data_IF_647480201140
#
_entry.id   IF_647480201140
#
_cell.length_a   1.000
_cell.length_b   1.000
_cell.length_c   1.000
_cell.angle_alpha   90.00
_cell.angle_beta   90.00
_cell.angle_gamma   90.00
#
_symmetry.space_group_name_H-M   'P 1'
#
loop_
_entity.id
_entity.type
_entity.pdbx_description
1 polymer ?
#
# COMPACT_ATOMS: atom_id res chain seq x y z
N UNK A 1 11.61 -19.26 -20.71
CA UNK A 1 12.80 -18.89 -19.47
C UNK A 1 12.24 -18.98 -18.16
N UNK A 2 12.71 -19.30 -17.12
CA UNK A 2 12.52 -19.01 -15.43
C UNK A 2 12.37 -17.23 -15.53
N UNK A 3 13.02 -16.51 -15.91
CA UNK A 3 13.62 -15.45 -15.90
C UNK A 3 12.28 -14.71 -17.14
N UNK A 4 11.60 -15.20 -17.98
CA UNK A 4 10.70 -14.32 -18.56
C UNK A 4 8.95 -14.66 -17.87
N UNK A 5 9.19 -15.64 -16.95
CA UNK A 5 8.18 -15.71 -16.45
C UNK A 5 7.82 -14.76 -14.98
N UNK A 6 9.11 -14.48 -14.76
CA UNK A 6 9.34 -14.09 -13.22
C UNK A 6 9.14 -11.78 -13.76
N UNK A 7 9.45 -11.67 -14.77
CA UNK A 7 10.16 -10.36 -14.99
C UNK A 7 8.61 -9.36 -14.95
N UNK A 8 7.22 -10.14 -15.41
CA UNK A 8 6.03 -9.18 -15.76
C UNK A 8 5.10 -9.21 -14.70
N UNK A 9 5.63 -9.74 -13.42
CA UNK A 9 4.91 -9.84 -12.44
C UNK A 9 4.25 -8.70 -11.77
N UNK A 10 3.23 -7.58 -11.97
CA UNK A 10 2.77 -6.34 -11.29
C UNK A 10 2.50 -6.94 -9.89
N UNK A 11 2.85 -5.86 -8.91
CA UNK A 11 2.20 -6.10 -7.79
C UNK A 11 0.84 -4.60 -7.74
N UNK A 12 -0.18 -4.79 -7.45
CA UNK A 12 -1.29 -4.03 -7.55
C UNK A 12 -1.67 -3.46 -6.27
N UNK A 13 -1.97 -2.37 -6.01
CA UNK A 13 -2.45 -1.52 -5.11
C UNK A 13 -3.99 -1.06 -5.33
N UNK A 14 -4.71 -1.19 -4.61
CA UNK A 14 -6.16 -0.92 -5.21
C UNK A 14 -6.65 0.02 -3.96
N UNK A 15 -8.13 0.94 -4.53
CA UNK A 15 -8.91 1.31 -3.75
C UNK A 15 -10.28 0.39 -4.13
N UNK A 16 -10.50 -0.10 -2.80
CA UNK A 16 -12.19 -0.98 -2.91
C UNK A 16 -13.21 -0.43 -1.97
N UNK A 17 -14.73 -0.49 -1.99
CA UNK A 17 -15.46 -0.08 -1.91
C UNK A 17 -15.38 -0.18 -0.41
N UNK A 18 -15.70 -0.04 0.62
CA UNK A 18 -16.20 -0.58 1.98
C UNK A 18 -17.29 -0.51 2.26
N UNK A 19 -17.84 -1.63 3.36
CA UNK A 19 -18.51 -1.83 3.97
C UNK A 19 -20.03 -1.02 4.26
N UNK A 20 -19.73 0.44 4.07
CA UNK A 20 -20.91 1.55 3.65
C UNK A 20 -21.00 2.12 2.62
N UNK A 21 -21.65 3.11 1.99
CA UNK A 21 -21.08 4.03 0.58
C UNK A 21 -20.23 5.03 1.26
N UNK A 22 -19.87 5.56 2.52
CA UNK A 22 -19.29 6.33 2.93
C UNK A 22 -18.07 6.19 3.40
N UNK A 23 -17.53 4.84 3.49
CA UNK A 23 -16.39 3.76 3.55
C UNK A 23 -15.29 3.11 2.14
N UNK A 24 -13.99 3.93 2.50
CA UNK A 24 -12.90 3.57 1.14
C UNK A 24 -12.41 2.61 2.07
N UNK A 25 -11.29 1.72 1.14
CA UNK A 25 -11.05 0.54 1.93
C UNK A 25 -9.58 0.67 0.65
N UNK A 26 -8.08 1.14 1.51
CA UNK A 26 -7.04 1.19 0.62
C UNK A 26 -6.41 0.19 1.01
N UNK A 27 -6.15 -0.96 0.01
CA UNK A 27 -5.92 -2.19 0.21
C UNK A 27 -4.55 -2.79 -0.46
N UNK A 28 -3.35 -2.82 0.60
CA UNK A 28 -1.92 -3.21 -0.07
C UNK A 28 -1.74 -3.95 -0.74
N UNK A 29 -1.09 -3.88 -1.83
CA UNK A 29 -1.02 -5.22 -2.70
C UNK A 29 0.68 -5.54 -2.18
N UNK A 30 1.10 -5.38 -1.12
CA UNK A 30 2.64 -5.62 -0.94
C UNK A 30 3.71 -4.85 -2.40
N UNK A 31 3.43 -3.87 -2.60
CA UNK A 31 4.30 -3.48 -3.76
C UNK A 31 4.93 -1.90 -2.86
N UNK A 32 6.51 -2.49 -2.89
CA UNK A 32 7.47 -2.26 -1.80
C UNK A 32 7.86 -0.49 -2.52
N UNK A 33 7.01 -0.65 -3.70
CA UNK A 33 7.99 1.38 -4.09
C UNK A 33 6.81 1.91 -4.36
N UNK A 34 5.58 1.48 -3.91
CA UNK A 34 4.62 2.31 -3.52
C UNK A 34 4.68 3.63 -3.21
N UNK A 35 4.51 4.57 -4.51
CA UNK A 35 4.69 6.08 -4.44
C UNK A 35 3.53 6.86 -3.99
N UNK A 36 3.97 8.41 -3.63
CA UNK A 36 3.21 9.42 -3.44
C UNK A 36 2.42 9.74 -5.02
N UNK A 37 3.17 9.69 -5.70
CA UNK A 37 2.05 9.94 -6.97
C UNK A 37 1.40 8.67 -7.54
N UNK A 38 1.50 7.03 -7.11
CA UNK A 38 0.94 6.31 -7.20
C UNK A 38 -0.65 6.97 -6.74
N UNK A 39 0.00 7.08 -5.26
CA UNK A 39 -1.67 7.41 -4.15
C UNK A 39 -2.06 8.64 -4.45
N UNK A 40 -1.65 9.52 -5.37
CA UNK A 40 -2.36 11.12 -6.64
C UNK A 40 -3.36 9.97 -7.21
N UNK A 41 -2.59 8.67 -8.29
CA UNK A 41 -3.38 8.11 -9.40
C UNK A 41 -4.54 7.42 -8.53
N UNK A 42 -4.16 6.95 -7.72
CA UNK A 42 -5.43 6.02 -7.24
C UNK A 42 -6.48 7.24 -6.61
N UNK A 43 -5.92 8.21 -5.93
CA UNK A 43 -7.06 9.38 -5.53
C UNK A 43 -7.83 10.40 -6.60
N UNK A 44 -7.18 10.12 -7.61
CA UNK A 44 -7.94 10.83 -8.96
C UNK A 44 -8.45 9.85 -9.41
N UNK A 45 -8.57 8.64 -9.56
CA UNK A 45 -9.67 7.81 -9.80
C UNK A 45 -10.71 7.64 -8.78
N UNK A 46 -10.11 6.91 -7.99
CA UNK A 46 -11.75 7.01 -6.68
C UNK A 46 -12.50 8.23 -6.45
N UNK A 47 -11.85 9.21 -6.71
CA UNK A 47 -12.57 10.61 -6.72
C UNK A 47 -13.79 10.79 -7.44
N UNK A 48 -13.29 10.05 -8.61
CA UNK A 48 -14.53 10.48 -9.57
C UNK A 48 -16.18 9.13 -8.97
N UNK A 49 -15.76 8.28 -8.42
CA UNK A 49 -16.49 6.98 -7.74
C UNK A 49 -16.95 7.85 -6.70
N UNK A 50 -16.65 8.87 -6.15
CA UNK A 50 -17.32 9.40 -4.96
C UNK A 50 -18.48 10.85 -4.76
N UNK A 51 -19.46 10.66 -4.61
CA UNK A 51 -20.34 11.88 -4.74
C UNK A 51 -20.00 12.82 -4.54
N UNK A 52 -20.31 13.74 -4.89
CA UNK A 52 -19.95 15.59 -4.44
C UNK A 52 -20.40 15.68 -2.92
N UNK A 53 -19.73 16.32 -2.18
CA UNK A 53 -20.33 16.61 -1.05
C UNK A 53 -20.05 15.34 -0.06
N UNK A 54 -19.84 14.23 -0.25
CA UNK A 54 -19.77 12.71 0.71
C UNK A 54 -18.81 12.89 1.27
N UNK A 55 -18.95 12.91 2.83
CA UNK A 55 -17.90 12.46 3.45
C UNK A 55 -17.20 11.21 3.42
N UNK A 56 -16.26 10.88 3.63
CA UNK A 56 -15.72 9.48 3.59
C UNK A 56 -14.36 9.28 4.05
N UNK A 57 -14.85 7.91 5.10
CA UNK A 57 -13.46 7.18 6.04
C UNK A 57 -12.83 6.56 5.30
N UNK A 58 -11.88 6.60 5.08
CA UNK A 58 -10.57 5.46 4.33
C UNK A 58 -10.09 4.61 5.66
N UNK A 59 -9.68 3.18 5.40
CA UNK A 59 -9.30 2.08 6.22
C UNK A 59 -8.47 1.63 5.45
N UNK A 60 -6.91 1.57 6.24
CA UNK A 60 -6.32 0.73 5.23
C UNK A 60 -6.39 -0.66 5.64
N UNK A 61 -5.93 -1.63 4.17
CA UNK A 61 -6.04 -3.05 4.88
C UNK A 61 -4.92 -3.66 4.34
N UNK A 62 -4.47 -4.10 5.81
CA UNK A 62 -3.32 -5.07 5.44
C UNK A 62 -3.16 -6.66 5.37
N UNK A 63 -4.30 -6.94 5.27
CA UNK A 63 -4.87 -8.34 5.67
C UNK A 63 -4.02 -9.32 4.69
N UNK A 64 -3.43 -8.64 3.46
CA UNK A 64 -2.44 -9.75 2.72
C UNK A 64 -1.36 -10.35 3.10
N UNK A 65 -0.85 -9.81 4.30
CA UNK A 65 0.60 -10.22 5.10
C UNK A 65 -0.22 -10.29 6.69
N UNK A 66 0.85 -11.65 7.45
CA UNK A 66 0.43 -11.37 8.21
C UNK A 66 0.61 -10.47 9.36
N UNK A 67 0.39 -10.57 10.32
CA UNK A 67 0.08 -9.31 11.01
C UNK A 67 1.73 -8.27 11.46
N UNK A 68 1.12 -7.10 11.52
CA UNK A 68 3.23 -6.27 11.31
C UNK A 68 3.83 -6.64 12.13
N UNK A 69 4.94 -7.01 11.77
CA UNK A 69 5.96 -7.06 12.75
C UNK A 69 7.53 -7.03 12.02
N UNK A 70 8.68 -7.18 12.35
CA UNK A 70 10.25 -6.95 11.85
C UNK A 70 10.11 -8.43 11.43
N UNK A 71 10.83 -8.51 10.72
CA UNK A 71 11.64 -9.53 9.70
C UNK A 71 12.05 -10.25 11.20
N UNK A 72 12.34 -11.86 10.70
CA UNK A 72 13.47 -12.40 11.39
C UNK A 72 14.61 -11.77 11.75
N UNK A 73 15.33 -11.45 12.96
CA UNK A 73 16.74 -11.25 12.84
C UNK A 73 16.58 -9.62 13.73
N UNK A 74 15.80 -8.28 13.02
CA UNK A 74 16.09 -7.45 12.80
C UNK A 74 15.19 -7.08 14.34
N UNK A 75 16.27 -6.34 15.61
CA UNK A 75 16.23 -6.05 16.72
C UNK A 75 15.89 -4.37 17.15
N UNK A 76 15.11 -3.93 17.84
CA UNK A 76 14.69 -2.64 17.89
C UNK A 76 15.70 -1.51 17.93
N UNK A 77 16.99 -1.99 18.14
CA UNK A 77 18.18 -0.90 17.46
C UNK A 77 18.03 -0.49 15.93
N UNK A 78 17.55 -1.41 14.95
CA UNK A 78 17.34 -1.11 13.67
C UNK A 78 15.90 0.24 13.31
N UNK A 79 15.20 -0.03 14.00
CA UNK A 79 14.36 1.10 14.07
C UNK A 79 14.48 2.06 14.62
N UNK A 80 14.13 3.42 13.89
CA UNK A 80 13.54 3.71 12.37
C UNK A 80 14.10 3.22 11.28
N UNK A 81 15.53 3.35 11.27
CA UNK A 81 16.27 3.77 9.81
C UNK A 81 16.56 2.73 9.22
N UNK A 82 16.73 1.23 9.43
CA UNK A 82 17.46 0.24 8.79
C UNK A 82 16.31 -0.81 8.55
N UNK A 83 14.88 -0.75 9.29
CA UNK A 83 13.80 -1.32 8.69
C UNK A 83 12.82 -0.99 9.27
N UNK A 84 11.64 -0.97 8.86
CA UNK A 84 10.33 -0.78 9.81
C UNK A 84 9.57 -2.03 9.58
N UNK A 85 8.22 -1.94 10.00
CA UNK A 85 7.25 -2.77 10.69
C UNK A 85 7.34 -3.29 8.93
N UNK A 86 6.89 -4.87 8.69
CA UNK A 86 6.19 -5.14 7.07
C UNK A 86 4.91 -5.20 7.11
N UNK A 87 4.83 -4.56 6.19
CA UNK A 87 3.19 -4.34 5.49
C UNK A 87 3.38 -4.29 4.39
N UNK A 88 1.84 -5.05 3.44
CA UNK A 88 1.82 -4.68 2.46
C UNK A 88 0.90 -3.44 1.42
N UNK A 89 1.17 -2.20 2.32
CA UNK A 89 0.64 -0.96 2.29
C UNK A 89 1.48 -0.07 3.14
N UNK A 90 2.82 -0.05 2.17
CA UNK A 90 3.71 1.16 2.52
C UNK A 90 4.20 1.93 1.86
N UNK A 91 4.85 3.08 1.72
CA UNK A 91 5.54 3.99 0.34
C UNK A 91 7.06 3.49 0.68
N UNK A 92 7.74 3.79 -0.12
CA UNK A 92 8.88 3.19 -0.55
C UNK A 92 10.01 4.35 0.16
N UNK A 93 10.65 3.75 1.18
CA UNK A 93 11.26 4.60 2.18
C UNK A 93 10.75 5.31 3.51
N UNK A 94 9.44 4.94 3.98
CA UNK A 94 8.70 4.84 4.94
C UNK A 94 9.11 4.29 5.80
N UNK A 95 9.80 4.53 6.98
CA UNK A 95 10.36 3.98 8.09
C UNK A 95 9.65 3.84 9.34
N UNK A 96 8.25 4.52 9.17
CA UNK A 96 7.68 5.28 10.15
C UNK A 96 7.26 3.89 11.22
N UNK A 97 6.54 4.08 12.56
CA UNK A 97 6.08 2.53 13.33
C UNK A 97 4.88 2.23 12.68
N UNK A 98 3.83 2.87 11.93
CA UNK A 98 3.04 2.43 11.38
C UNK A 98 2.79 2.78 9.94
N UNK A 99 3.51 2.90 8.73
CA UNK A 99 3.71 2.49 7.54
C UNK A 99 2.41 2.75 6.54
N UNK A 100 1.33 1.72 7.23
CA UNK A 100 0.08 1.65 6.58
C UNK A 100 -0.70 2.90 6.75
N UNK A 101 -1.03 3.28 7.96
CA UNK A 101 -1.63 4.26 8.41
C UNK A 101 -0.84 5.96 7.78
N UNK A 102 -0.09 5.91 7.80
CA UNK A 102 0.73 7.03 6.84
C UNK A 102 1.22 6.95 5.68
N UNK A 103 1.00 5.72 4.51
CA UNK A 103 0.46 5.88 3.35
C UNK A 103 -1.25 6.40 3.19
N UNK A 104 -1.71 5.68 4.19
CA UNK A 104 -3.47 6.20 4.22
C UNK A 104 -3.56 7.35 4.62
N UNK A 105 -3.00 7.99 5.16
CA UNK A 105 -2.79 9.42 5.42
C UNK A 105 -2.76 10.58 4.22
N UNK A 106 -1.44 10.01 3.47
CA UNK A 106 -1.33 10.51 2.38
C UNK A 106 -1.99 10.36 1.29
N UNK A 107 -3.18 9.20 1.27
CA UNK A 107 -4.06 8.82 0.39
C UNK A 107 -5.24 9.98 0.67
N UNK A 108 -5.44 10.13 1.74
CA UNK A 108 -6.51 11.28 2.54
C UNK A 108 -6.07 12.74 2.38
N UNK A 109 -5.13 12.94 2.21
CA UNK A 109 -4.73 14.38 1.77
C UNK A 109 -4.78 14.63 0.36
N UNK A 110 -4.27 13.78 -0.39
CA UNK A 110 -4.80 13.67 -1.98
C UNK A 110 -6.53 13.87 -2.31
N UNK A 111 -7.27 13.13 -1.57
CA UNK A 111 -8.88 13.18 -1.68
C UNK A 111 -9.05 14.64 -1.38
N UNK A 112 -8.74 15.21 -0.53
CA UNK A 112 -9.01 16.44 0.49
C UNK A 112 -8.65 17.54 -0.38
N UNK A 113 -7.35 17.38 -1.55
CA UNK A 113 -6.96 18.55 -2.63
C UNK A 113 -8.11 18.55 -3.47
N UNK A 114 -8.67 17.09 -3.93
CA UNK A 114 -9.54 16.98 -4.95
C UNK A 114 -10.95 17.29 -4.73
N UNK A 115 -10.78 18.02 -3.38
CA UNK A 115 -12.38 18.51 -2.79
C UNK A 115 -13.03 17.20 -2.03
N UNK A 116 -12.78 16.27 -1.64
CA UNK A 116 -13.53 15.19 -0.77
C UNK A 116 -13.47 15.52 0.75
N UNK A 117 -14.20 15.35 1.35
CA UNK A 117 -14.08 15.20 2.78
C UNK A 117 -14.01 14.25 3.36
N UNK A 118 -12.54 13.66 2.85
CA UNK A 118 -11.50 12.22 3.81
C UNK A 118 -11.48 12.27 4.87
N UNK A 119 -11.29 11.21 5.59
CA UNK A 119 -10.48 11.17 7.15
C UNK A 119 -9.89 9.45 7.17
N UNK A 120 -8.80 9.42 8.22
CA UNK A 120 -8.23 8.43 8.18
C UNK A 120 -9.24 7.64 9.03
N UNK A 121 -9.57 6.11 8.82
CA UNK A 121 -10.33 5.40 10.05
C UNK A 121 -9.41 4.07 10.36
N UNK A 122 -9.82 3.64 10.81
CA UNK A 122 -9.36 2.11 11.57
C UNK A 122 -9.46 1.07 10.33
N UNK A 123 -8.15 0.14 10.74
CA UNK A 123 -7.71 -0.84 10.10
C UNK A 123 -9.11 -1.77 9.81
N UNK A 124 -9.25 -1.76 8.16
CA UNK A 124 -10.49 -2.85 8.18
C UNK A 124 -9.80 -3.44 6.82
N UNK A 125 -10.49 -5.43 6.41
CA UNK A 125 -10.66 -5.94 5.43
C UNK A 125 -11.45 -5.67 4.50
N UNK A 126 -10.49 -5.69 3.22
CA UNK A 126 -12.00 -5.48 2.27
C UNK A 126 -12.02 -6.73 1.87
N UNK A 127 -13.93 -6.99 1.63
CA UNK A 127 -14.45 -7.78 1.13
C UNK A 127 -14.40 -8.37 -0.06
N UNK A 128 -13.89 -9.62 -0.12
CA UNK A 128 -13.77 -10.22 -1.73
C UNK A 128 -14.68 -9.76 -2.50
N UNK A 129 -15.61 -9.47 -2.88
CA UNK A 129 -16.58 -9.20 -3.63
C UNK A 129 -16.80 -7.74 -3.88
N UNK A 130 -15.87 -7.06 -2.94
CA UNK A 130 -16.15 -5.34 -2.60
C UNK A 130 -15.42 -4.93 -4.07
N UNK A 131 -16.33 -4.05 -4.72
CA UNK A 131 -16.00 -3.33 -5.80
C UNK A 131 -14.48 -3.10 -5.80
N UNK A 132 -13.61 -2.89 -6.73
CA UNK A 132 -12.62 -1.84 -7.45
C UNK A 132 -12.83 -0.82 -7.91
N UNK A 133 -12.40 0.40 -6.78
CA UNK A 133 -12.88 1.62 -7.53
C UNK A 133 -11.62 2.83 -8.34
N UNK A 134 -10.53 1.72 -7.80
CA UNK A 134 -9.30 2.36 -8.50
C UNK A 134 -7.95 1.17 -8.33
N UNK A 135 -7.20 1.29 -8.80
CA UNK A 135 -5.92 0.19 -8.99
C UNK A 135 -4.58 1.01 -9.69
N UNK A 136 -3.45 0.58 -9.27
CA UNK A 136 -2.30 1.03 -9.64
C UNK A 136 -1.40 -0.30 -9.42
N UNK A 137 -0.93 -0.57 -10.55
CA UNK A 137 -0.10 -1.75 -11.04
C UNK A 137 1.40 -1.26 -12.01
N UNK A 138 1.73 -0.11 -11.58
CA UNK A 138 2.49 0.54 -12.52
C UNK A 138 4.12 -0.51 -11.83
N UNK A 139 4.96 -0.91 -10.34
CA UNK A 139 5.69 -1.68 -10.59
C UNK A 139 5.67 -2.97 -10.73
N UNK A 140 6.80 -3.93 -10.79
CA UNK A 140 7.31 -4.97 -10.88
C UNK A 140 7.81 -5.43 -10.29
N UNK A 141 7.93 -6.82 -10.02
CA UNK A 141 9.41 -7.53 -9.00
C UNK A 141 10.64 -6.81 -9.97
N UNK A 142 10.44 -7.17 -11.08
CA UNK A 142 12.10 -7.24 -11.28
C UNK A 142 12.70 -5.25 -10.81
N UNK A 143 11.40 -4.40 -10.95
CA UNK A 143 11.83 -3.17 -10.83
C UNK A 143 11.91 -3.05 -9.16
N UNK A 144 11.32 -3.89 -8.64
CA UNK A 144 11.61 -3.73 -7.04
C UNK A 144 12.96 -4.66 -6.09
N UNK A 145 13.47 -5.64 -7.22
CA UNK A 145 14.88 -6.24 -6.95
C UNK A 145 16.09 -5.38 -7.66
N UNK A 146 15.48 -4.86 -8.69
CA UNK A 146 16.45 -3.79 -8.78
C UNK A 146 16.65 -2.48 -7.98
N UNK A 147 15.70 -1.99 -7.67
CA UNK A 147 15.87 -0.98 -6.03
C UNK A 147 16.32 -1.56 -4.90
N UNK A 148 15.84 -2.83 -4.68
CA UNK A 148 16.85 -3.20 -3.19
C UNK A 148 18.00 -3.35 -3.63
N UNK A 149 18.64 -4.12 -4.90
CA UNK A 149 19.78 -4.41 -4.97
C UNK A 149 20.96 -2.85 -5.02
N UNK A 150 20.08 -2.03 -5.48
CA UNK A 150 21.00 -1.03 -6.30
C UNK A 150 20.95 0.12 -5.08
N UNK A 151 20.87 0.11 -4.17
CA UNK A 151 19.96 0.83 -3.02
C UNK A 151 20.17 0.54 -1.60
N UNK A 152 20.27 -0.95 -1.57
CA UNK A 152 20.50 -1.82 -0.31
C UNK A 152 19.06 -1.71 0.77
N UNK A 153 18.14 -1.25 0.13
CA UNK A 153 16.59 -1.34 1.11
C UNK A 153 16.23 -2.62 1.11
N UNK A 154 16.19 -2.83 2.44
CA UNK A 154 16.14 -3.72 3.47
C UNK A 154 14.40 -4.02 3.32
N UNK A 155 13.76 -3.00 3.56
CA UNK A 155 12.09 -3.23 3.25
C UNK A 155 11.54 -3.74 1.91
N UNK A 156 12.46 -3.22 1.22
CA UNK A 156 11.92 -3.68 -0.17
C UNK A 156 12.39 -5.62 -0.06
N UNK A 157 13.41 -5.82 0.06
CA UNK A 157 13.69 -7.02 0.52
C UNK A 157 12.43 -8.03 1.48
N UNK A 158 12.69 -7.24 2.43
CA UNK A 158 11.38 -8.14 3.49
C UNK A 158 10.23 -8.54 2.77
N UNK A 159 9.56 -7.38 2.45
CA UNK A 159 8.21 -7.27 1.51
C UNK A 159 8.35 -8.17 0.19
N UNK A 160 9.42 -8.64 -0.13
CA UNK A 160 9.65 -9.28 -1.60
C UNK A 160 9.71 -10.76 -0.89
N UNK A 161 10.16 -11.29 0.54
CA UNK A 161 10.21 -11.91 0.97
C UNK A 161 8.94 -12.65 1.35
N UNK A 162 8.25 -11.50 1.86
CA UNK A 162 6.48 -12.36 2.01
C UNK A 162 6.08 -12.33 1.02
N UNK A 163 5.81 -11.30 -0.18
CA UNK A 163 5.23 -12.28 -1.19
C UNK A 163 5.43 -13.57 -2.40
N UNK A 164 6.72 -14.02 -1.42
CA UNK A 164 6.69 -15.49 -2.13
C UNK A 164 6.57 -16.62 -1.27
N UNK A 165 6.08 -15.75 -0.09
CA UNK A 165 5.60 -16.99 1.00
C UNK A 165 4.14 -16.88 0.63
N UNK A 166 3.19 -16.20 -0.10
CA UNK A 166 1.48 -16.27 0.16
C UNK A 166 1.42 -17.17 -1.38
#
# INVERSE_FOLDING_TARGET
>A
SWREMAIDLVITTRVRAGATPNDLILQGGGDPLLSSTDLQTLATVAASAVPTGTKVVVHPDTSLFPPAGRGPGWTTGYLPYVAAPVVPLARLGDYSPDPAANATRVFVAKLRSLGIKAKLGEAATAAQSAPVLAQVSDNTVDDAVSVMLSRSENNVAEVLYRQVAL
#
